data_IF_241839180840
#
_entry.id   IF_241839180840
#
_cell.length_a   1.000
_cell.length_b   1.000
_cell.length_c   1.000
_cell.angle_alpha   90.00
_cell.angle_beta   90.00
_cell.angle_gamma   90.00
#
_symmetry.space_group_name_H-M   'P 1'
#
loop_
_entity.id
_entity.type
_entity.pdbx_description
1 polymer ?
#
# COMPACT_ATOMS: atom_id res chain seq x y z
N UNK A 1 22.07 11.60 -15.58
CA UNK A 1 20.65 10.83 -15.59
C UNK A 1 21.30 9.71 -16.14
N UNK A 2 20.68 8.39 -15.82
CA UNK A 2 21.12 6.85 -16.76
C UNK A 2 19.84 6.76 -17.46
N UNK A 3 20.14 6.78 -19.17
CA UNK A 3 18.99 6.47 -20.03
C UNK A 3 18.53 5.42 -19.77
N UNK A 4 17.24 5.30 -19.71
CA UNK A 4 16.81 4.11 -19.21
C UNK A 4 16.45 3.27 -20.41
N UNK A 5 16.22 3.35 -21.55
CA UNK A 5 16.45 2.88 -22.72
C UNK A 5 17.51 2.06 -23.35
N UNK A 6 18.47 2.93 -22.40
CA UNK A 6 19.92 2.03 -22.72
C UNK A 6 19.57 0.94 -22.01
N UNK A 7 19.68 1.03 -20.93
CA UNK A 7 19.74 0.12 -19.68
C UNK A 7 18.31 -0.84 -19.97
N UNK A 8 17.37 -0.82 -20.51
CA UNK A 8 15.97 -2.00 -21.01
C UNK A 8 17.02 -2.66 -21.99
N UNK A 9 17.94 -1.96 -23.19
CA UNK A 9 18.23 -2.43 -24.26
C UNK A 9 19.75 -3.44 -24.50
N UNK A 10 20.30 -3.11 -23.22
CA UNK A 10 21.31 -4.07 -22.57
C UNK A 10 21.39 -5.24 -21.67
N UNK A 11 19.91 -5.26 -21.28
CA UNK A 11 19.46 -6.21 -20.11
C UNK A 11 20.18 -7.72 -20.16
N UNK A 12 19.41 -8.17 -21.68
CA UNK A 12 19.64 -9.59 -22.03
C UNK A 12 21.19 -10.06 -22.00
N UNK A 13 21.54 -9.03 -22.39
CA UNK A 13 23.13 -9.75 -22.56
C UNK A 13 23.79 -9.42 -21.30
N UNK A 14 23.60 -8.32 -20.07
CA UNK A 14 23.88 -9.08 -18.99
C UNK A 14 23.63 -9.63 -18.46
N UNK A 15 22.12 -9.86 -18.47
CA UNK A 15 22.17 -10.89 -17.49
C UNK A 15 22.61 -12.29 -18.20
N UNK A 16 22.78 -12.34 -19.32
CA UNK A 16 23.92 -13.75 -20.12
C UNK A 16 25.04 -13.32 -19.43
N UNK A 17 25.80 -12.50 -19.81
CA UNK A 17 27.32 -12.66 -20.08
C UNK A 17 27.59 -12.25 -18.47
N UNK A 18 27.17 -11.71 -17.35
CA UNK A 18 26.87 -12.14 -16.29
C UNK A 18 26.87 -13.29 -15.57
N UNK A 19 25.96 -14.35 -15.86
CA UNK A 19 25.63 -15.37 -15.67
C UNK A 19 24.48 -14.79 -13.95
N UNK A 20 23.60 -13.95 -14.27
CA UNK A 20 22.96 -14.04 -13.29
C UNK A 20 21.83 -14.92 -12.67
N UNK A 21 21.35 -15.37 -11.49
CA UNK A 21 20.42 -15.79 -11.06
C UNK A 21 19.58 -15.60 -11.24
N UNK A 22 17.92 -16.29 -11.38
CA UNK A 22 16.99 -15.27 -12.01
C UNK A 22 16.56 -14.64 -11.14
N UNK A 23 16.95 -14.35 -9.55
CA UNK A 23 16.34 -13.92 -8.72
C UNK A 23 17.05 -12.37 -9.00
N UNK A 24 18.35 -12.39 -9.53
CA UNK A 24 19.50 -11.22 -9.57
C UNK A 24 19.00 -10.72 -10.90
N UNK A 25 18.96 -11.21 -11.80
CA UNK A 25 18.62 -11.12 -13.19
C UNK A 25 16.71 -10.26 -12.65
N UNK A 26 15.24 -10.47 -12.01
CA UNK A 26 14.70 -9.81 -11.24
C UNK A 26 14.73 -8.65 -10.85
N UNK A 27 15.80 -8.55 -10.12
CA UNK A 27 15.72 -7.59 -9.25
C UNK A 27 16.74 -6.53 -10.13
N UNK A 28 17.20 -6.56 -11.06
CA UNK A 28 18.07 -6.20 -12.42
C UNK A 28 16.53 -5.41 -13.13
N UNK A 29 15.37 -6.02 -13.67
CA UNK A 29 14.53 -6.23 -14.11
C UNK A 29 13.73 -5.25 -13.76
N UNK A 30 13.52 -5.17 -12.19
CA UNK A 30 12.73 -4.50 -11.68
C UNK A 30 13.08 -3.19 -11.50
N UNK A 31 14.75 -2.79 -11.15
CA UNK A 31 14.72 -1.41 -11.58
C UNK A 31 14.96 -0.99 -12.27
N UNK A 32 14.60 -1.07 -13.80
CA UNK A 32 14.76 -0.40 -14.74
C UNK A 32 12.99 -0.45 -15.20
N UNK A 33 12.33 -1.72 -14.46
CA UNK A 33 11.12 -1.12 -14.66
C UNK A 33 10.25 -0.30 -13.80
N UNK A 34 10.65 -0.22 -12.70
CA UNK A 34 10.17 1.07 -11.58
C UNK A 34 10.92 2.60 -12.81
N UNK A 35 11.63 2.87 -13.39
CA UNK A 35 11.91 4.11 -14.00
C UNK A 35 10.91 3.86 -15.70
N UNK A 36 10.97 3.17 -15.72
CA UNK A 36 9.48 3.34 -17.31
C UNK A 36 8.05 2.67 -16.99
N UNK A 37 7.81 3.48 -15.34
CA UNK A 37 6.68 3.37 -15.07
C UNK A 37 5.69 4.25 -16.03
N UNK A 38 6.28 5.68 -16.33
CA UNK A 38 5.75 6.62 -16.68
C UNK A 38 5.97 6.91 -18.87
N UNK A 39 6.57 5.72 -18.63
CA UNK A 39 7.32 5.83 -20.61
C UNK A 39 5.63 5.63 -21.00
N UNK A 40 6.28 6.58 -22.21
CA UNK A 40 5.09 7.14 -23.69
C UNK A 40 5.06 5.69 -24.82
N UNK A 41 6.49 4.76 -24.88
CA UNK A 41 6.57 4.19 -25.65
C UNK A 41 6.03 2.73 -25.21
N UNK A 42 4.72 2.00 -26.18
CA UNK A 42 4.48 1.01 -26.09
C UNK A 42 5.43 -0.15 -25.63
N UNK A 43 6.73 -0.49 -26.48
CA UNK A 43 7.15 -1.67 -26.12
C UNK A 43 8.50 -1.60 -24.96
N UNK A 44 8.07 -0.27 -24.47
CA UNK A 44 8.81 0.25 -22.71
C UNK A 44 7.60 -0.38 -22.39
N UNK A 45 6.47 -0.04 -22.31
CA UNK A 45 5.64 -0.17 -20.80
C UNK A 45 4.93 -2.19 -21.25
N UNK A 46 5.28 -2.50 -22.51
CA UNK A 46 4.79 -3.96 -22.83
C UNK A 46 6.01 -4.90 -21.78
N UNK A 47 7.47 -4.22 -22.13
CA UNK A 47 8.60 -4.94 -21.26
C UNK A 47 8.70 -4.52 -20.07
N UNK A 48 8.34 -3.48 -19.70
CA UNK A 48 8.22 -3.20 -18.07
C UNK A 48 7.11 -4.53 -17.12
N UNK A 49 5.70 -4.22 -18.04
CA UNK A 49 4.73 -4.96 -17.54
C UNK A 49 4.63 -6.57 -17.44
N UNK A 50 5.80 -7.14 -18.41
CA UNK A 50 6.15 -8.32 -18.43
C UNK A 50 7.25 -8.54 -17.37
N UNK A 51 7.99 -7.89 -17.04
CA UNK A 51 8.43 -8.07 -15.78
C UNK A 51 8.43 -7.56 -14.27
N UNK A 52 7.12 -7.03 -14.50
CA UNK A 52 6.20 -6.70 -13.34
C UNK A 52 5.53 -7.50 -12.85
N UNK A 53 4.65 -8.54 -13.97
CA UNK A 53 4.25 -9.60 -13.70
C UNK A 53 4.61 -10.83 -12.38
N UNK A 54 5.87 -11.13 -12.77
CA UNK A 54 6.96 -12.27 -12.42
C UNK A 54 7.32 -11.38 -10.87
N UNK A 55 7.39 -10.64 -10.67
CA UNK A 55 8.15 -9.48 -9.36
C UNK A 55 7.68 -9.76 -8.16
N UNK A 56 8.00 -9.41 -7.33
CA UNK A 56 7.96 -10.14 -5.81
C UNK A 56 7.73 -8.65 -5.37
N UNK A 57 8.79 -7.59 -6.35
CA UNK A 57 8.78 -6.17 -5.47
C UNK A 57 7.63 -5.39 -4.98
N UNK A 58 6.92 -5.55 -4.47
CA UNK A 58 5.17 -4.73 -3.61
C UNK A 58 5.56 -3.42 -4.29
N UNK A 59 6.60 -2.57 -4.13
CA UNK A 59 6.34 -1.14 -4.08
C UNK A 59 6.68 -0.89 -5.87
N UNK A 60 7.11 -1.97 -6.48
CA UNK A 60 6.77 -1.82 -7.71
C UNK A 60 5.11 -2.32 -9.04
N UNK A 61 5.09 -2.88 -7.91
CA UNK A 61 3.22 -3.42 -8.34
C UNK A 61 2.73 -2.47 -7.73
N UNK A 62 2.64 -2.05 -7.17
CA UNK A 62 2.06 -0.73 -6.11
C UNK A 62 2.09 0.31 -7.37
N UNK A 63 2.58 0.73 -7.73
CA UNK A 63 3.42 2.12 -8.68
C UNK A 63 2.93 1.34 -9.91
N UNK A 64 2.54 0.61 -10.17
CA UNK A 64 1.52 0.43 -11.90
C UNK A 64 0.08 0.43 -11.56
N UNK A 65 -0.14 -0.44 -10.12
CA UNK A 65 -1.25 -0.04 -10.15
C UNK A 65 -2.11 1.33 -9.75
N UNK A 66 -1.07 2.18 -9.10
CA UNK A 66 -1.44 3.37 -9.52
C UNK A 66 -1.58 4.33 -10.70
N UNK A 67 -1.03 3.78 -11.61
CA UNK A 67 -0.20 4.41 -13.02
C UNK A 67 -1.94 3.79 -13.62
N UNK A 68 -2.29 2.60 -13.56
CA UNK A 68 -3.49 1.73 -13.86
C UNK A 68 -4.64 3.33 -13.01
N UNK A 69 -5.06 3.39 -12.28
CA UNK A 69 -5.61 4.53 -11.42
C UNK A 69 -5.92 5.80 -12.33
N UNK A 70 -4.26 6.22 -12.11
CA UNK A 70 -4.49 7.74 -12.73
C UNK A 70 -5.21 7.17 -14.32
N UNK A 71 -4.89 6.80 -15.30
CA UNK A 71 -5.20 6.51 -16.56
C UNK A 71 -6.66 5.73 -16.73
N UNK A 72 -7.18 5.93 -15.41
CA UNK A 72 -8.96 4.61 -15.00
C UNK A 72 -9.01 3.52 -16.09
N UNK A 73 -7.70 3.04 -15.66
CA UNK A 73 -7.99 1.70 -16.27
C UNK A 73 -8.57 0.61 -15.39
N UNK A 74 -9.46 0.83 -15.57
CA UNK A 74 -10.05 -0.17 -14.32
C UNK A 74 -9.86 -1.57 -14.33
N UNK A 75 -10.04 -2.12 -15.77
CA UNK A 75 -9.87 -3.29 -15.58
C UNK A 75 -8.26 -3.87 -15.32
N UNK A 76 -7.08 -3.15 -15.84
CA UNK A 76 -6.13 -2.74 -15.14
C UNK A 76 -5.96 -2.56 -13.62
N UNK A 77 -6.72 -1.81 -13.03
CA UNK A 77 -6.52 -1.80 -11.55
C UNK A 77 -6.65 -3.68 -11.04
N UNK A 78 -7.87 -3.96 -11.41
CA UNK A 78 -8.27 -5.42 -11.06
C UNK A 78 -6.89 -6.19 -11.49
N UNK A 79 -6.39 -6.40 -12.51
CA UNK A 79 -5.32 -6.93 -12.94
C UNK A 79 -4.22 -6.94 -12.38
N UNK A 80 -3.49 -5.85 -12.16
CA UNK A 80 -2.24 -5.28 -11.18
C UNK A 80 -2.82 -5.90 -9.71
N UNK A 81 -3.84 -5.31 -8.94
CA UNK A 81 -4.00 -5.90 -7.67
C UNK A 81 -4.16 -7.63 -7.72
N UNK A 82 -4.47 -8.66 -8.69
CA UNK A 82 -3.85 -9.51 -8.33
C UNK A 82 -2.88 -10.13 -8.56
N UNK A 83 -1.62 -9.69 -8.52
CA UNK A 83 -0.40 -9.34 -9.24
C UNK A 83 0.34 -9.55 -7.54
N UNK A 84 0.19 -8.77 -6.19
CA UNK A 84 -0.07 -8.50 -5.49
C UNK A 84 -0.27 -9.65 -4.67
N UNK A 85 1.03 -10.35 -3.23
CA UNK A 85 0.41 -11.31 -2.30
C UNK A 85 -0.71 -11.18 -2.06
N UNK A 86 -0.98 -11.96 -1.13
CA UNK A 86 -2.64 -12.42 -0.58
C UNK A 86 -2.50 -11.10 0.54
N UNK A 87 -1.35 -10.93 1.51
CA UNK A 87 -1.66 -9.49 2.78
C UNK A 87 -2.00 -8.66 2.00
N UNK A 88 -1.58 -7.93 0.70
CA UNK A 88 -1.61 -6.91 0.23
C UNK A 88 -2.81 -6.77 -0.30
N UNK A 89 -2.99 -7.86 -1.42
CA UNK A 89 -4.47 -7.89 -1.50
C UNK A 89 -5.40 -7.03 -0.80
N UNK A 90 -5.48 -8.04 0.53
CA UNK A 90 -6.43 -8.09 1.17
C UNK A 90 -6.30 -6.60 2.18
N UNK A 91 -5.52 -5.56 2.08
CA UNK A 91 -5.33 -4.38 2.48
C UNK A 91 -6.39 -3.08 2.33
N UNK A 92 -7.15 -2.71 3.22
CA UNK A 92 -8.01 -1.66 2.80
C UNK A 92 -8.08 -1.00 1.59
N UNK A 93 -6.52 -0.39 1.38
CA UNK A 93 -6.48 0.40 0.47
C UNK A 93 -6.52 -0.63 -1.07
N UNK A 94 -6.59 -1.91 -0.85
CA UNK A 94 -6.57 -2.93 -2.43
C UNK A 94 -8.05 -2.88 -2.52
N UNK A 95 -8.77 -3.22 -1.01
CA UNK A 95 -10.45 -3.69 -1.43
C UNK A 95 -10.64 -2.48 -2.03
N UNK A 96 -10.47 -1.06 -1.12
CA UNK A 96 -11.04 -0.10 -1.74
C UNK A 96 -11.22 0.39 -3.33
N UNK A 97 -9.98 0.33 -3.73
CA UNK A 97 -9.41 0.38 -5.47
C UNK A 97 -10.10 -0.90 -6.44
N UNK A 98 -10.22 -2.01 -5.62
CA UNK A 98 -11.63 -3.26 -6.18
C UNK A 98 -12.98 -2.93 -6.52
N UNK A 99 -13.27 -2.62 -5.41
CA UNK A 99 -14.49 -2.15 -4.89
C UNK A 99 -15.04 -0.46 -5.90
N UNK A 100 -14.02 -0.09 -6.19
CA UNK A 100 -14.43 1.32 -7.18
C UNK A 100 -14.32 0.71 -8.36
N UNK A 101 -13.06 -0.48 -8.95
CA UNK A 101 -12.88 -0.58 -10.23
C UNK A 101 -14.20 -1.48 -10.44
N UNK A 102 -14.69 -2.43 -9.75
CA UNK A 102 -16.28 -3.50 -9.97
C UNK A 102 -17.17 -2.32 -10.48
N UNK A 103 -17.53 -1.29 -9.32
CA UNK A 103 -18.28 -0.43 -9.71
C UNK A 103 -18.27 0.31 -11.25
N UNK A 104 -17.12 1.10 -11.34
CA UNK A 104 -17.04 1.40 -12.96
C UNK A 104 -17.02 0.57 -13.84
N UNK A 105 -16.60 -0.74 -13.66
CA UNK A 105 -17.38 -1.88 -14.92
C UNK A 105 -18.22 -2.24 -14.92
N UNK A 106 -19.51 -1.67 -14.22
CA UNK A 106 -20.69 -1.90 -14.18
C UNK A 106 -20.95 -2.91 -13.25
N UNK A 107 -20.27 -3.87 -12.75
CA UNK A 107 -20.74 -4.08 -11.40
C UNK A 107 -20.97 -3.49 -9.95
N UNK A 108 -22.01 -2.90 -10.11
CA UNK A 108 -22.45 -1.73 -8.98
C UNK A 108 -22.48 -2.98 -7.68
N UNK A 109 -23.04 -3.91 -7.69
CA UNK A 109 -23.65 -4.88 -6.34
C UNK A 109 -22.36 -4.97 -6.04
N UNK A 110 -21.53 -6.26 -6.29
CA UNK A 110 -20.72 -6.14 -5.93
C UNK A 110 -19.43 -5.50 -5.13
N UNK A 111 -19.12 -4.28 -6.26
CA UNK A 111 -18.13 -3.17 -5.47
C UNK A 111 -18.98 -2.37 -4.67
N UNK A 112 -20.16 -2.24 -4.05
CA UNK A 112 -21.08 -1.43 -3.12
C UNK A 112 -20.27 -2.34 -2.18
N UNK A 113 -20.80 -3.79 -2.25
CA UNK A 113 -20.89 -4.59 -0.88
C UNK A 113 -19.27 -4.76 -0.76
N UNK A 114 -18.30 -4.36 -1.50
CA UNK A 114 -16.63 -4.59 -1.35
C UNK A 114 -16.58 -3.53 -0.27
N UNK A 115 -17.07 -2.01 -0.89
CA UNK A 115 -16.73 -0.85 -0.12
C UNK A 115 -17.50 -1.33 1.10
N UNK A 116 -18.56 -1.14 1.34
CA UNK A 116 -19.76 -1.41 2.86
C UNK A 116 -18.72 -1.90 3.83
N UNK A 117 -18.32 -3.36 3.22
CA UNK A 117 -17.13 -4.09 4.05
C UNK A 117 -15.87 -3.45 4.55
N UNK A 118 -15.91 -2.07 4.26
CA UNK A 118 -14.93 -1.18 5.11
C UNK A 118 -14.93 -0.26 6.21
N UNK A 119 -15.92 0.27 5.93
CA UNK A 119 -16.76 0.84 6.75
C UNK A 119 -16.58 0.82 8.12
N UNK A 120 -16.67 2.17 9.26
CA UNK A 120 -16.20 1.84 10.64
C UNK A 120 -14.75 1.27 10.69
N UNK A 121 -13.89 1.27 10.21
CA UNK A 121 -12.63 1.01 10.17
C UNK A 121 -11.56 2.27 10.25
N UNK A 122 -10.96 2.57 11.60
CA UNK A 122 -9.98 3.88 11.53
C UNK A 122 -8.88 3.68 11.10
N UNK A 123 -9.41 4.56 9.44
CA UNK A 123 -8.69 4.39 7.98
C UNK A 123 -9.04 5.26 7.12
N UNK A 124 -8.18 5.85 6.73
CA UNK A 124 -8.48 7.07 5.43
C UNK A 124 -9.62 5.94 4.39
N UNK A 125 -9.28 4.84 4.16
CA UNK A 125 -9.88 3.71 3.29
C UNK A 125 -11.51 3.51 3.70
N UNK A 126 -11.43 3.54 4.70
CA UNK A 126 -13.31 3.89 5.37
C UNK A 126 -13.84 4.66 4.75
N UNK A 127 -13.04 5.53 4.89
CA UNK A 127 -14.23 7.28 4.67
C UNK A 127 -14.07 7.18 3.55
N UNK A 128 -13.20 7.16 2.72
CA UNK A 128 -13.44 7.09 1.13
C UNK A 128 -14.59 6.39 0.52
N UNK A 129 -14.17 4.85 1.08
CA UNK A 129 -15.60 4.12 0.62
C UNK A 129 -16.94 4.51 1.60
N UNK A 130 -17.11 4.64 2.77
CA UNK A 130 -18.51 5.29 3.04
C UNK A 130 -18.78 6.78 2.19
N UNK A 131 -17.91 7.68 1.79
CA UNK A 131 -18.13 8.18 0.46
C UNK A 131 -18.98 7.95 -0.39
N UNK A 132 -17.66 6.94 -1.17
CA UNK A 132 -17.91 6.73 -2.48
C UNK A 132 -19.61 5.66 -2.87
N UNK A 133 -20.42 4.90 -1.23
CA UNK A 133 -21.08 4.65 -1.15
C UNK A 133 -22.75 5.54 -1.14
N UNK A 134 -22.16 6.46 -0.50
CA UNK A 134 -23.60 7.70 0.32
C UNK A 134 -23.72 7.24 1.38
N UNK A 135 -23.19 6.66 2.10
CA UNK A 135 -22.81 5.73 3.58
C UNK A 135 -22.69 7.04 4.56
N UNK A 136 -22.79 7.06 5.89
CA UNK A 136 -22.59 7.56 6.80
C UNK A 136 -21.71 6.84 7.32
N UNK A 137 -20.48 7.09 7.89
CA UNK A 137 -19.22 6.53 9.19
C UNK A 137 -19.71 7.01 10.49
N UNK A 138 -19.40 5.89 10.94
CA UNK A 138 -19.96 5.00 12.35
C UNK A 138 -18.72 4.70 12.67
N UNK A 139 -17.85 5.21 13.84
CA UNK A 139 -16.66 4.37 13.71
C UNK A 139 -17.07 3.73 15.82
N UNK A 140 -17.17 2.53 15.79
CA UNK A 140 -17.23 2.01 16.99
C UNK A 140 -16.00 2.73 18.05
N UNK A 141 -16.88 3.14 19.51
CA UNK A 141 -16.73 3.88 20.33
C UNK A 141 -16.94 2.24 21.38
N UNK A 142 -15.65 2.20 21.94
CA UNK A 142 -15.67 0.85 23.22
C UNK A 142 -15.15 2.15 24.38
N UNK A 143 -15.96 2.14 25.31
CA UNK A 143 -15.63 2.67 26.62
C UNK A 143 -15.24 1.39 27.85
N UNK A 144 -13.79 2.08 28.36
CA UNK A 144 -12.95 1.26 28.99
C UNK A 144 -13.64 1.93 30.68
N UNK A 145 -13.33 0.72 31.23
CA UNK A 145 -13.53 1.16 32.71
C UNK A 145 -12.03 1.18 33.49
N UNK A 146 -11.75 2.26 33.98
CA UNK A 146 -10.77 2.39 34.86
C UNK A 146 -10.63 1.31 35.87
N UNK A 147 -9.63 0.33 35.51
CA UNK A 147 -9.43 -0.79 36.75
C UNK A 147 -7.61 -0.11 37.28
N UNK A 148 -7.74 0.32 38.41
CA UNK A 148 -6.37 1.39 39.32
C UNK A 148 -5.57 -0.20 39.69
N UNK A 149 -6.58 -1.42 39.49
CA UNK A 149 -5.15 -2.57 40.18
C UNK A 149 -4.47 -2.91 39.14
N UNK A 150 -4.83 -2.29 37.42
CA UNK A 150 -4.05 -2.87 36.19
C UNK A 150 -2.66 -2.04 36.22
N UNK A 151 -3.26 -0.71 36.51
CA UNK A 151 -1.98 0.42 36.70
C UNK A 151 -1.35 0.51 37.46
N UNK A 152 -1.79 -0.37 38.95
CA UNK A 152 -0.87 0.22 40.31
C UNK A 152 0.86 0.24 39.60
N UNK A 153 1.00 -1.26 39.55
CA UNK A 153 2.59 -1.33 39.02
C UNK A 153 3.15 -0.63 38.56
N UNK A 154 2.54 0.44 37.46
CA UNK A 154 2.79 1.72 36.55
C UNK A 154 3.05 2.73 37.40
N UNK A 155 2.66 3.25 38.36
CA UNK A 155 2.87 3.95 39.01
C UNK A 155 3.75 5.04 39.12
N UNK A 156 4.75 4.76 39.29
CA UNK A 156 6.37 5.59 39.45
C UNK A 156 6.52 6.36 37.88
N UNK A 157 6.19 5.16 36.77
CA UNK A 157 6.44 5.54 35.54
C UNK A 157 5.28 6.98 34.78
N UNK A 158 4.29 6.78 35.86
CA UNK A 158 3.30 7.65 35.39
C UNK A 158 3.58 8.74 36.02
N UNK A 159 3.71 9.06 36.92
CA UNK A 159 4.35 10.12 38.16
C UNK A 159 5.64 10.47 37.24
N UNK A 160 6.39 10.30 36.55
CA UNK A 160 7.65 10.65 35.99
C UNK A 160 7.12 11.05 34.80
N UNK A 161 6.22 10.76 33.68
CA UNK A 161 5.58 10.78 32.82
C UNK A 161 4.99 12.32 32.77
N UNK A 162 4.06 12.40 33.65
CA UNK A 162 4.19 13.88 34.57
C UNK A 162 4.69 14.79 34.45
N UNK A 163 5.32 14.20 35.25
CA UNK A 163 7.06 15.39 35.41
C UNK A 163 7.42 16.16 34.25
N UNK A 164 7.77 15.23 33.34
CA UNK A 164 8.50 15.09 32.21
C UNK A 164 7.62 16.13 31.16
N UNK A 165 5.90 15.69 31.30
CA UNK A 165 5.02 16.96 30.23
C UNK A 165 4.61 18.06 30.78
N UNK A 166 5.42 18.26 32.15
CA UNK A 166 5.23 19.48 33.17
C UNK A 166 6.33 20.48 32.98
N UNK A 167 7.42 19.95 32.64
CA UNK A 167 8.71 20.33 32.27
C UNK A 167 9.29 20.13 30.59
N UNK A 168 7.85 19.92 29.66
CA UNK A 168 7.79 20.22 28.26
C UNK A 168 8.92 19.37 27.90
N UNK A 169 9.74 18.23 28.52
CA UNK A 169 9.96 17.42 27.59
C UNK A 169 9.78 15.90 27.24
N UNK A 170 8.52 16.63 26.22
CA UNK A 170 7.86 15.53 25.66
C UNK A 170 8.06 14.13 24.78
N UNK A 171 9.41 14.23 24.10
CA UNK A 171 10.34 13.39 23.65
C UNK A 171 10.38 12.30 24.45
N UNK A 172 10.99 12.44 25.68
CA UNK A 172 11.47 11.87 27.15
C UNK A 172 10.38 11.44 28.13
N UNK A 173 9.41 12.10 27.45
CA UNK A 173 7.69 11.38 28.52
C UNK A 173 6.97 10.29 27.62
N UNK A 174 7.11 10.74 26.20
CA UNK A 174 6.88 9.40 25.24
C UNK A 174 7.37 8.15 25.55
N UNK A 175 8.78 8.49 25.10
CA UNK A 175 10.02 7.24 25.03
C UNK A 175 9.92 6.77 26.69
N UNK A 176 8.96 6.91 28.28
CA UNK A 176 8.73 6.62 28.94
C UNK A 176 7.61 6.08 29.34
N UNK A 177 6.26 6.44 28.04
CA UNK A 177 5.04 5.49 27.90
C UNK A 177 5.30 4.35 27.21
N UNK A 178 5.87 4.64 26.29
CA UNK A 178 6.39 3.30 25.06
C UNK A 178 7.14 1.76 26.22
N UNK A 179 7.45 1.87 27.11
CA UNK A 179 8.40 1.12 27.68
C UNK A 179 7.61 0.33 29.15
#
# INVERSE_FOLDING_TARGET
>A
RMDVKQAQKAYAQVVKGQKFSAEKAQALADYIAIRLIRTESDSLAKWRDDKTKTSKNVALIENRIRLAIQNADWKGVQQWIAVLNKDEQASLRWQYWLGRSEIALGDDIAGKQRLATLVGQRNFYSVAAANAIGQSIKYPSHRIKLDTKVIHPYQNSLTRIEELIATDKIAAAKSEWAH
#
